data_IF_244482215065
#
_entry.id   IF_244482215065
#
_cell.length_a   1.000
_cell.length_b   1.000
_cell.length_c   1.000
_cell.angle_alpha   90.00
_cell.angle_beta   90.00
_cell.angle_gamma   90.00
#
_symmetry.space_group_name_H-M   'P 1'
#
loop_
_entity.id
_entity.type
_entity.pdbx_description
1 polymer ?
#
# COMPACT_ATOMS: atom_id res chain seq x y z
N UNK A 1 -0.76 8.88 4.75
CA UNK A 1 -0.43 9.71 3.34
C UNK A 1 -0.37 11.15 3.42
N UNK A 2 -1.22 12.62 3.61
CA UNK A 2 -0.79 13.90 4.06
C UNK A 2 0.61 13.84 4.50
N UNK A 3 0.80 13.57 5.50
CA UNK A 3 1.69 13.50 6.64
C UNK A 3 3.36 13.19 5.62
N UNK A 4 3.03 12.17 5.14
CA UNK A 4 4.35 11.59 4.04
C UNK A 4 4.40 12.64 3.07
N UNK A 5 3.52 12.75 1.82
CA UNK A 5 3.14 13.80 1.02
C UNK A 5 4.34 14.96 1.41
N UNK A 6 3.86 15.77 2.72
CA UNK A 6 4.53 16.72 3.16
C UNK A 6 5.89 16.46 3.47
N UNK A 7 6.63 15.36 3.67
CA UNK A 7 8.19 14.81 3.53
C UNK A 7 8.51 14.72 2.38
N UNK A 8 7.91 14.58 1.68
CA UNK A 8 8.86 13.80 -0.19
C UNK A 8 8.72 12.42 0.23
N UNK A 9 8.07 11.95 0.68
CA UNK A 9 7.98 10.41 0.48
C UNK A 9 6.83 9.52 -0.08
N UNK A 10 7.20 8.97 -1.11
CA UNK A 10 6.39 8.54 -2.58
C UNK A 10 5.55 7.82 -2.17
N UNK A 11 4.38 7.90 -2.73
CA UNK A 11 3.15 7.36 -2.52
C UNK A 11 2.40 6.72 -3.33
N UNK A 12 1.58 5.70 -3.62
CA UNK A 12 0.80 5.36 -4.60
C UNK A 12 -0.34 6.57 -4.98
N UNK A 13 -0.36 7.47 -5.55
CA UNK A 13 -1.12 8.18 -6.10
C UNK A 13 -2.88 7.57 -5.82
N UNK A 14 -3.66 8.67 -5.25
CA UNK A 14 -4.54 7.57 -4.62
C UNK A 14 -6.13 9.34 -4.57
N UNK A 15 -6.86 8.81 -3.97
CA UNK A 15 -8.05 9.22 -3.71
C UNK A 15 -8.83 8.95 -2.73
N UNK A 16 -9.60 9.13 -1.73
CA UNK A 16 -10.63 8.99 -0.52
C UNK A 16 -11.91 9.49 -0.40
N UNK A 17 -13.01 8.93 -0.01
CA UNK A 17 -13.95 9.73 0.05
C UNK A 17 -14.45 8.94 1.09
N UNK A 18 -16.17 9.50 1.95
CA UNK A 18 -16.99 8.77 2.51
C UNK A 18 -17.97 8.11 1.64
N UNK A 19 -17.85 6.71 2.24
CA UNK A 19 -19.27 6.28 1.31
C UNK A 19 -20.62 6.75 1.23
N UNK A 20 -21.13 7.38 1.54
CA UNK A 20 -22.23 8.38 1.80
C UNK A 20 -22.40 9.56 1.08
N UNK A 21 -20.90 9.74 0.51
CA UNK A 21 -20.65 11.07 -0.46
C UNK A 21 -20.98 10.42 -1.57
N UNK A 22 -20.20 8.73 -1.64
CA UNK A 22 -20.82 8.28 -3.06
C UNK A 22 -21.85 8.10 -3.44
N UNK A 23 -22.80 7.75 -2.94
CA UNK A 23 -24.63 7.38 -3.04
C UNK A 23 -24.86 8.92 -3.33
N UNK A 24 -24.26 10.09 -2.56
CA UNK A 24 -25.12 11.43 -3.29
C UNK A 24 -24.57 12.06 -4.14
N UNK A 25 -23.28 11.47 -5.04
CA UNK A 25 -22.11 12.27 -5.92
C UNK A 25 -21.96 11.09 -6.55
N UNK A 26 -21.86 10.03 -6.90
CA UNK A 26 -21.32 8.85 -7.42
C UNK A 26 -20.74 9.26 -8.99
N UNK A 27 -21.32 10.02 -10.00
CA UNK A 27 -20.49 10.25 -10.99
C UNK A 27 -19.57 11.44 -10.94
N UNK A 28 -19.61 12.34 -9.84
CA UNK A 28 -18.31 12.94 -10.15
C UNK A 28 -17.53 12.37 -9.00
N UNK A 29 -17.27 11.79 -8.07
CA UNK A 29 -16.26 11.01 -7.62
C UNK A 29 -15.71 10.12 -8.74
N UNK A 30 -16.83 9.55 -9.38
CA UNK A 30 -15.89 8.21 -10.55
C UNK A 30 -15.43 9.00 -11.45
N UNK A 31 -15.75 10.14 -12.09
CA UNK A 31 -14.71 11.53 -12.88
C UNK A 31 -14.06 11.52 -12.21
N UNK A 32 -13.64 12.03 -11.24
CA UNK A 32 -12.45 12.60 -10.50
C UNK A 32 -11.20 11.43 -10.18
N UNK A 33 -11.74 9.90 -9.80
CA UNK A 33 -11.05 8.73 -9.68
C UNK A 33 -10.87 8.79 -11.49
N UNK A 34 -11.32 8.40 -12.91
CA UNK A 34 -11.04 8.51 -13.76
C UNK A 34 -9.91 9.01 -14.66
N UNK A 35 -9.98 10.57 -13.84
CA UNK A 35 -9.37 11.95 -14.27
C UNK A 35 -7.33 11.69 -13.62
N UNK A 36 -7.42 11.09 -12.37
CA UNK A 36 -6.46 11.12 -11.64
C UNK A 36 -5.77 9.73 -11.23
N UNK A 37 -6.44 8.65 -11.88
CA UNK A 37 -5.46 7.43 -11.53
C UNK A 37 -5.82 6.29 -13.01
N UNK A 38 -4.79 5.96 -13.18
CA UNK A 38 -4.65 4.69 -14.41
C UNK A 38 -5.36 3.60 -13.55
N UNK A 39 -5.77 2.55 -14.22
CA UNK A 39 -5.93 1.63 -13.85
C UNK A 39 -4.84 0.40 -13.81
N UNK A 40 -4.58 -0.72 -13.41
CA UNK A 40 -5.24 -1.33 -12.29
C UNK A 40 -5.26 -0.15 -11.51
N UNK A 41 -6.16 -0.06 -10.56
CA UNK A 41 -6.68 0.48 -9.37
C UNK A 41 -6.91 -0.47 -8.06
N UNK A 42 -6.60 -0.08 -7.04
CA UNK A 42 -7.11 -0.46 -5.35
C UNK A 42 -8.01 0.17 -4.89
N UNK A 43 -9.61 -0.63 -4.99
CA UNK A 43 -10.07 -0.08 -4.07
C UNK A 43 -10.41 -1.06 -2.53
N UNK A 44 -10.29 0.14 -1.43
CA UNK A 44 -10.10 -0.28 -0.40
C UNK A 44 -10.36 0.54 0.96
N UNK A 45 -11.27 -0.33 2.28
CA UNK A 45 -11.58 0.32 3.20
C UNK A 45 -10.31 1.02 3.87
N UNK A 46 -10.59 2.65 4.42
CA UNK A 46 -9.54 3.05 5.39
C UNK A 46 -8.86 2.42 6.13
N UNK A 47 -9.89 1.53 7.17
CA UNK A 47 -9.07 1.05 8.44
C UNK A 47 -9.56 -0.56 8.43
N UNK A 48 -9.44 -1.21 7.56
CA UNK A 48 -9.50 -2.72 7.46
C UNK A 48 -7.52 -3.05 7.22
N UNK A 49 -7.39 -4.47 8.25
CA UNK A 49 -6.43 -5.12 7.96
C UNK A 49 -6.73 -6.50 7.33
N UNK A 50 -5.53 -7.00 6.42
CA UNK A 50 -5.29 -8.46 5.68
C UNK A 50 -6.31 -8.50 4.66
N UNK A 51 -6.09 -7.34 3.97
CA UNK A 51 -6.30 -7.17 2.54
C UNK A 51 -8.38 -7.44 2.67
N UNK A 52 -9.26 -7.24 4.01
CA UNK A 52 -10.58 -7.85 4.01
C UNK A 52 -11.47 -6.03 3.00
N UNK A 53 -12.32 -6.58 2.82
CA UNK A 53 -12.83 -5.84 2.08
C UNK A 53 -12.65 -4.59 0.86
N UNK A 54 -11.08 -5.39 0.28
CA UNK A 54 -10.42 -5.18 -0.86
C UNK A 54 -10.58 -5.46 -2.46
N UNK A 55 -10.24 -4.54 -3.11
CA UNK A 55 -10.77 -5.23 -4.38
C UNK A 55 -9.57 -4.68 -5.37
N UNK A 56 -9.19 -5.32 -6.10
CA UNK A 56 -8.01 -4.97 -7.56
C UNK A 56 -8.98 -4.58 -8.87
N UNK A 57 -9.01 -3.66 -9.52
CA UNK A 57 -9.69 -3.43 -10.86
C UNK A 57 -9.24 -3.03 -11.95
N UNK A 58 -9.48 -4.07 -12.80
CA UNK A 58 -8.74 -3.65 -14.32
C UNK A 58 -9.42 -2.73 -15.06
N UNK A 59 -10.42 -2.14 -14.45
CA UNK A 59 -12.10 -1.93 -15.51
C UNK A 59 -12.83 -1.28 -14.53
N UNK A 60 -13.20 0.22 -15.14
CA UNK A 60 -13.89 1.26 -14.48
C UNK A 60 -15.28 0.68 -14.40
N UNK A 61 -16.03 0.03 -15.36
CA UNK A 61 -17.20 -0.95 -14.98
C UNK A 61 -17.45 -1.55 -13.67
N UNK A 62 -15.72 -1.95 -13.23
CA UNK A 62 -16.12 -2.80 -11.56
C UNK A 62 -16.11 -2.31 -10.20
N UNK A 63 -16.05 -0.87 -10.74
CA UNK A 63 -15.80 0.12 -9.42
C UNK A 63 -16.57 0.63 -8.18
N UNK A 64 -18.23 0.29 -8.36
CA UNK A 64 -19.71 0.79 -7.95
C UNK A 64 -19.82 -0.98 -6.88
N UNK A 65 -19.67 -1.94 -7.75
CA UNK A 65 -19.76 -3.05 -6.79
C UNK A 65 -18.08 -3.22 -5.78
N UNK A 66 -17.12 -3.20 -6.31
CA UNK A 66 -15.62 -2.62 -4.82
C UNK A 66 -16.26 -1.60 -4.22
N UNK A 67 -16.77 -0.37 -4.70
CA UNK A 67 -17.08 0.58 -3.21
C UNK A 67 -18.04 -0.06 -2.52
N UNK A 68 -19.40 -0.46 -2.86
CA UNK A 68 -20.01 -0.82 -1.99
C UNK A 68 -19.45 -2.21 -1.13
N UNK A 69 -18.50 -3.20 -1.96
CA UNK A 69 -17.71 -4.10 -0.62
C UNK A 69 -16.69 -3.93 0.14
N UNK A 70 -16.30 -2.56 -0.17
CA UNK A 70 -15.52 -1.68 1.04
C UNK A 70 -16.20 -1.22 1.88
N UNK A 71 -17.15 -0.91 1.39
CA UNK A 71 -18.04 0.31 2.37
C UNK A 71 -18.84 -0.46 3.01
N UNK A 72 -18.99 -2.03 3.19
CA UNK A 72 -19.19 -2.57 4.23
C UNK A 72 -18.18 -3.12 5.65
N UNK A 73 -17.23 -2.72 4.92
CA UNK A 73 -16.26 -2.33 6.22
C UNK A 73 -15.78 -1.42 6.66
N UNK A 74 -15.49 -0.48 6.55
CA UNK A 74 -15.51 0.93 6.79
C UNK A 74 -16.38 2.10 6.10
N UNK A 75 -16.45 3.07 6.62
CA UNK A 75 -17.12 4.46 6.52
C UNK A 75 -16.45 5.10 5.05
N UNK A 76 -15.16 5.21 5.49
CA UNK A 76 -14.22 5.33 4.50
C UNK A 76 -13.48 4.67 3.29
N UNK A 77 -13.47 5.00 1.95
CA UNK A 77 -12.97 4.12 1.21
C UNK A 77 -11.86 4.89 0.62
N UNK A 78 -11.05 4.40 0.26
CA UNK A 78 -9.52 4.69 -0.72
C UNK A 78 -9.27 4.20 -1.55
N UNK A 79 -9.28 4.86 -3.11
CA UNK A 79 -8.90 4.51 -4.23
C UNK A 79 -7.64 4.48 -4.37
N UNK A 80 -6.56 3.90 -4.59
CA UNK A 80 -5.22 4.14 -5.47
C UNK A 80 -4.99 3.20 -6.40
N UNK A 81 -4.25 3.74 -7.14
CA UNK A 81 -3.48 3.03 -8.80
C UNK A 81 -2.64 2.29 -8.10
N UNK A 82 -2.84 1.13 -9.23
CA UNK A 82 -1.74 -0.01 -8.76
C UNK A 82 -0.42 -0.17 -9.16
N UNK A 83 0.43 -0.31 -8.59
CA UNK A 83 1.92 -0.15 -8.41
C UNK A 83 2.84 -1.61 -9.47
N UNK A 84 2.88 -1.59 -10.38
CA UNK A 84 3.70 -2.64 -10.92
C UNK A 84 5.46 -2.46 -10.31
N UNK A 85 5.54 -3.78 -9.90
CA UNK A 85 6.76 -3.64 -9.22
C UNK A 85 7.20 -5.00 -7.82
N UNK A 86 8.12 -5.22 -7.32
CA UNK A 86 8.85 -6.07 -6.41
C UNK A 86 7.75 -5.40 -5.19
N UNK A 87 7.42 -6.42 -4.51
CA UNK A 87 7.21 -6.16 -2.67
C UNK A 87 7.75 -6.54 -2.17
N UNK A 88 8.24 -5.24 -1.44
CA UNK A 88 9.40 -5.60 -0.55
C UNK A 88 9.20 -4.99 0.98
N UNK A 89 9.81 -5.70 2.13
CA UNK A 89 9.59 -5.17 3.51
C UNK A 89 10.57 -4.93 4.52
N UNK A 90 10.26 -4.00 5.28
CA UNK A 90 11.59 -3.83 6.34
C UNK A 90 10.91 -3.35 7.53
N UNK A 91 11.27 -4.07 8.55
CA UNK A 91 11.32 -4.08 9.88
C UNK A 91 12.12 -2.75 10.24
N UNK A 92 11.36 -2.01 11.26
CA UNK A 92 11.80 -0.69 12.48
C UNK A 92 11.86 -1.12 13.81
N UNK A 93 13.00 -1.25 14.55
CA UNK A 93 12.73 -0.91 15.55
C UNK A 93 13.34 -0.36 16.48
N UNK A 94 12.89 0.50 17.63
CA UNK A 94 13.42 1.28 18.64
C UNK A 94 12.46 2.18 18.74
N UNK A 95 13.03 3.68 19.57
CA UNK A 95 12.36 5.29 19.39
C UNK A 95 12.82 6.01 18.93
N UNK A 96 13.87 6.52 19.96
CA UNK A 96 14.16 7.86 19.39
C UNK A 96 15.53 7.41 18.86
N UNK A 97 16.40 6.14 18.72
CA UNK A 97 17.52 5.74 17.98
C UNK A 97 16.83 4.44 17.03
N UNK A 98 15.83 4.44 16.01
CA UNK A 98 14.95 3.61 15.30
C UNK A 98 15.75 3.03 14.44
N UNK A 99 16.11 1.73 14.36
CA UNK A 99 16.79 1.39 13.37
C UNK A 99 16.05 0.51 12.06
N UNK A 100 16.21 0.45 10.90
CA UNK A 100 15.92 -0.53 10.06
C UNK A 100 16.67 -1.85 9.55
N UNK A 101 15.65 -2.83 9.38
CA UNK A 101 16.76 -4.46 9.14
C UNK A 101 16.66 -4.45 7.79
N UNK A 102 17.88 -5.34 7.31
CA UNK A 102 17.93 -5.80 5.84
C UNK A 102 16.26 -5.70 5.52
N UNK A 103 16.04 -5.83 3.98
CA UNK A 103 15.28 -5.99 3.42
C UNK A 103 14.85 -7.60 3.11
N UNK A 104 13.10 -7.40 3.64
CA UNK A 104 12.81 -8.67 2.49
C UNK A 104 11.54 -8.31 1.68
N UNK A 105 12.09 -9.44 0.85
CA UNK A 105 11.28 -9.81 -1.05
C UNK A 105 10.07 -10.58 -0.80
N UNK A 106 8.69 -10.08 -0.93
CA UNK A 106 7.63 -11.27 -0.92
C UNK A 106 7.42 -11.31 -2.31
N UNK A 107 7.99 -12.77 -2.59
CA UNK A 107 7.65 -13.32 -4.07
C UNK A 107 6.04 -13.64 -4.74
N UNK A 108 5.95 -12.69 -5.36
CA UNK A 108 4.65 -13.46 -5.89
C UNK A 108 4.29 -14.55 -6.40
N UNK A 109 3.20 -15.18 -5.78
CA UNK A 109 2.93 -16.63 -5.62
C UNK A 109 1.70 -16.94 -6.53
N UNK A 110 1.09 -15.13 -7.33
CA UNK A 110 -0.25 -14.98 -7.88
C UNK A 110 -0.12 -13.39 -8.15
N UNK A 111 -0.48 -12.43 -9.25
CA UNK A 111 -0.77 -11.88 -9.63
C UNK A 111 -1.69 -10.25 -8.73
N UNK A 112 -2.20 -11.02 -7.71
CA UNK A 112 -2.73 -10.52 -6.70
C UNK A 112 -2.54 -11.43 -5.03
N UNK A 113 -1.81 -10.24 -4.11
CA UNK A 113 -1.72 -10.89 -3.26
C UNK A 113 -2.61 -11.06 -1.61
N UNK A 114 -4.06 -11.72 -1.99
CA UNK A 114 -5.05 -11.64 -1.48
C UNK A 114 -5.24 -12.30 -0.16
N UNK A 115 -6.42 -12.75 0.96
CA UNK A 115 -6.62 -13.16 2.44
C UNK A 115 -6.01 -14.13 2.09
N UNK A 116 -6.77 -15.47 0.84
CA UNK A 116 -6.13 -16.52 0.86
C UNK A 116 -5.09 -17.10 0.75
N UNK A 117 -3.82 -16.43 -0.12
CA UNK A 117 -2.91 -16.60 -0.17
C UNK A 117 -1.62 -16.35 0.66
N UNK A 118 -2.47 -15.06 1.96
CA UNK A 118 -1.71 -14.98 2.51
C UNK A 118 -1.58 -15.74 3.87
N UNK A 119 -2.58 -16.69 4.36
CA UNK A 119 -3.24 -17.24 5.42
C UNK A 119 -3.86 -19.10 5.15
N UNK A 120 -3.79 -19.10 3.62
CA UNK A 120 -4.42 -20.42 3.46
C UNK A 120 -3.44 -21.36 2.54
N UNK A 121 -3.32 -20.83 1.56
CA UNK A 121 -2.58 -21.42 0.56
C UNK A 121 -0.66 -21.26 1.01
N UNK A 122 -0.03 -20.27 1.47
CA UNK A 122 1.29 -20.66 1.89
C UNK A 122 2.52 -20.16 1.00
N UNK A 123 1.82 -20.20 -0.41
CA UNK A 123 2.86 -20.56 -1.65
C UNK A 123 3.85 -19.04 -1.71
N UNK A 124 3.75 -18.22 -0.77
CA UNK A 124 4.65 -17.23 -1.02
C UNK A 124 5.85 -17.39 -0.52
N UNK A 125 7.45 -17.07 -1.92
CA UNK A 125 8.39 -17.28 -1.54
C UNK A 125 9.04 -15.84 -0.93
N UNK A 126 9.76 -15.96 0.25
CA UNK A 126 9.91 -14.75 1.63
C UNK A 126 11.33 -14.90 0.95
N UNK A 127 12.07 -14.01 0.28
CA UNK A 127 14.00 -13.82 0.28
C UNK A 127 14.09 -12.89 0.99
N UNK A 128 15.28 -13.15 1.54
CA UNK A 128 15.85 -12.50 2.44
C UNK A 128 17.73 -12.77 2.49
N UNK A 129 18.35 -11.67 2.43
CA UNK A 129 18.14 -10.64 1.39
C UNK A 129 16.94 -10.41 0.46
N UNK A 130 16.49 -9.46 -0.11
CA UNK A 130 15.48 -9.25 -1.15
C UNK A 130 16.30 -9.02 -2.36
N UNK A 131 15.86 -9.39 -3.27
CA UNK A 131 16.76 -9.14 -4.83
C UNK A 131 16.75 -7.96 -5.18
N UNK A 132 17.07 -7.00 -4.86
CA UNK A 132 17.26 -5.24 -4.88
C UNK A 132 18.77 -5.23 -5.36
N UNK A 133 19.20 -3.83 -5.84
CA UNK A 133 20.27 -3.34 -5.52
C UNK A 133 20.63 -2.63 -4.23
N UNK A 134 21.70 -2.29 -3.85
CA UNK A 134 22.40 -2.04 -2.48
C UNK A 134 21.72 -0.92 -2.24
N UNK A 135 21.67 -0.12 -3.32
CA UNK A 135 21.26 1.57 -3.27
C UNK A 135 19.87 2.10 -3.06
N UNK A 136 19.11 1.14 -3.56
CA UNK A 136 17.84 0.70 -3.86
C UNK A 136 17.50 0.29 -2.14
N UNK A 137 18.06 -0.70 -1.68
CA UNK A 137 18.19 -1.30 0.07
C UNK A 137 18.30 -0.59 0.37
N UNK A 138 19.40 0.84 0.92
CA UNK A 138 19.66 1.64 1.73
C UNK A 138 18.56 2.84 1.72
N UNK A 139 17.68 2.92 0.24
CA UNK A 139 17.00 4.08 0.21
C UNK A 139 15.77 3.62 0.89
N UNK A 140 15.17 2.84 1.05
CA UNK A 140 14.23 1.86 1.40
C UNK A 140 14.53 2.10 2.79
N UNK A 141 15.51 1.46 3.45
CA UNK A 141 15.81 1.50 4.95
C UNK A 141 16.04 2.72 5.80
N UNK A 142 16.19 3.76 4.43
CA UNK A 142 16.31 5.36 5.30
C UNK A 142 14.89 5.58 5.24
N UNK A 143 14.37 5.57 4.10
CA UNK A 143 12.49 5.98 3.96
C UNK A 143 11.75 5.44 5.18
N UNK A 144 12.30 4.09 5.28
CA UNK A 144 11.35 3.28 6.75
C UNK A 144 11.83 3.91 7.74
N UNK A 145 12.80 4.65 8.44
CA UNK A 145 13.25 5.08 9.47
C UNK A 145 12.41 6.33 9.50
N UNK A 146 12.84 7.35 8.50
CA UNK A 146 11.89 8.79 7.85
C UNK A 146 10.75 8.77 8.27
N UNK A 147 9.69 8.05 7.65
CA UNK A 147 8.36 7.56 7.52
C UNK A 147 8.18 7.46 9.31
N UNK A 148 8.66 6.25 9.75
CA UNK A 148 8.45 5.78 11.40
C UNK A 148 8.65 6.75 11.92
N UNK A 149 9.30 8.00 12.05
CA UNK A 149 10.03 8.72 12.87
C UNK A 149 8.62 9.82 13.01
N UNK A 150 8.34 9.69 11.85
CA UNK A 150 7.34 11.23 11.45
C UNK A 150 6.01 11.09 11.63
N UNK A 151 5.76 9.54 11.54
CA UNK A 151 4.28 8.85 12.07
C UNK A 151 4.15 8.47 13.55
N UNK A 152 5.39 9.53 14.09
CA UNK A 152 5.05 9.09 15.74
C UNK A 152 5.54 7.81 16.76
N UNK A 153 5.79 6.99 15.46
CA UNK A 153 5.88 5.33 16.09
C UNK A 153 6.25 5.41 16.90
N UNK A 154 6.73 3.69 17.89
CA UNK A 154 7.50 3.36 19.15
C UNK A 154 7.34 2.45 19.36
N UNK A 155 8.27 1.66 19.58
CA UNK A 155 8.42 0.09 19.52
C UNK A 155 9.07 -0.63 18.24
N UNK A 156 7.97 -1.36 17.58
CA UNK A 156 8.14 -1.57 16.27
C UNK A 156 7.27 -1.34 15.36
N UNK A 157 7.77 -1.92 14.05
CA UNK A 157 7.11 -1.17 13.06
C UNK A 157 7.30 -2.90 11.61
N UNK A 158 6.83 -2.98 10.95
CA UNK A 158 6.44 -3.14 9.07
C UNK A 158 6.68 -2.26 8.69
N UNK A 159 6.93 -1.89 7.67
CA UNK A 159 6.99 -0.57 6.68
C UNK A 159 7.31 -1.70 5.31
N UNK A 160 6.49 -1.61 4.80
CA UNK A 160 5.70 -2.54 3.38
C UNK A 160 5.75 -1.25 2.08
N UNK A 161 6.99 -1.74 1.10
CA UNK A 161 7.16 -0.49 -0.04
C UNK A 161 6.79 -2.06 -1.22
N UNK A 162 6.51 -0.85 -2.60
CA UNK A 162 7.05 -1.23 -4.05
C UNK A 162 8.64 -0.59 -4.41
N UNK A 163 8.92 -1.70 -5.09
CA UNK A 163 10.32 -0.96 -5.97
C UNK A 163 9.71 -1.01 -7.37
N UNK A 164 9.48 -0.36 -8.02
CA UNK A 164 8.97 -0.14 -9.09
C UNK A 164 9.64 -0.68 -10.68
N UNK A 165 9.05 -1.54 -11.48
CA UNK A 165 10.21 -1.50 -12.76
C UNK A 165 10.15 -0.86 -13.47
N UNK A 166 11.83 -1.24 -13.85
CA UNK A 166 12.61 0.08 -14.98
C UNK A 166 13.36 1.21 -14.14
N UNK A 167 12.31 1.69 -13.57
CA UNK A 167 13.18 3.53 -13.03
C UNK A 167 13.38 2.77 -11.30
N UNK A 168 13.09 1.93 -10.92
CA UNK A 168 13.64 1.11 -9.32
C UNK A 168 13.16 2.47 -8.60
N UNK A 169 11.75 3.25 -8.51
CA UNK A 169 11.59 3.80 -7.62
C UNK A 169 10.64 3.24 -6.60
N UNK A 170 11.11 3.83 -5.36
CA UNK A 170 10.92 3.20 -3.86
C UNK A 170 9.13 3.84 -3.25
N UNK A 171 8.19 3.07 -3.67
CA UNK A 171 6.66 3.56 -3.13
C UNK A 171 6.49 2.83 -1.72
N UNK A 172 6.39 3.84 -0.45
CA UNK A 172 5.63 3.48 0.32
C UNK A 172 4.60 3.15 0.45
N UNK A 173 3.90 1.32 0.78
CA UNK A 173 2.33 1.64 0.47
C UNK A 173 1.58 1.01 1.95
N UNK A 174 2.39 0.54 2.64
CA UNK A 174 1.82 0.55 4.20
C UNK A 174 3.21 0.29 5.91
N UNK A 175 2.31 1.06 6.60
CA UNK A 175 2.79 0.51 8.04
C UNK A 175 2.21 0.06 9.09
N UNK A 176 2.82 -1.12 9.06
CA UNK A 176 2.31 -2.15 10.13
C UNK A 176 2.51 -1.70 11.68
N UNK A 177 2.18 -1.14 12.61
CA UNK A 177 2.55 -0.56 13.84
C UNK A 177 2.42 -2.41 14.89
N UNK A 178 3.14 -2.38 15.62
CA UNK A 178 3.07 -4.05 16.79
C UNK A 178 2.85 -3.04 18.14
#
# INVERSE_FOLDING_TARGET
HTLLSNADIEQAHYLWFYADRFTAAAETIKNKIKARLDFPVFVKPANAGSSVGVSKLERFEDLDAAIEKAAREDSKIVVEEGIKGQEVECAVLGNRDAEASIIGEIGASAQFYDYDDKYINGTSQLFIPARIDEEVSDKIRQTAVRAYRLLGCSGGARVDFFVTEGDHRVILNEMNTL
#
